data_IF_668291787021
#
_entry.id   IF_668291787021
#
_cell.length_a   1.000
_cell.length_b   1.000
_cell.length_c   1.000
_cell.angle_alpha   90.00
_cell.angle_beta   90.00
_cell.angle_gamma   90.00
#
_symmetry.space_group_name_H-M   'P 1'
#
loop_
_entity.id
_entity.type
_entity.pdbx_description
1 polymer ?
#
# COMPACT_ATOMS: atom_id res chain seq x y z
N UNK A 1 -26.40 21.62 5.81
CA UNK A 1 -26.03 22.26 4.71
C UNK A 1 -25.37 21.34 4.06
N UNK A 2 -26.39 20.90 2.54
CA UNK A 2 -25.30 20.58 1.61
C UNK A 2 -24.78 21.03 0.92
N UNK A 3 -23.44 20.74 1.08
CA UNK A 3 -22.40 21.18 -0.03
C UNK A 3 -22.28 20.15 -1.00
N UNK A 4 -22.90 20.73 -2.07
CA UNK A 4 -22.79 19.48 -3.05
C UNK A 4 -20.99 20.21 -4.01
N UNK A 5 -20.20 19.32 -3.28
CA UNK A 5 -18.89 19.26 -4.28
C UNK A 5 -19.16 18.48 -5.25
N UNK A 6 -18.88 19.56 -6.55
CA UNK A 6 -19.00 19.01 -7.99
C UNK A 6 -17.51 18.17 -8.38
N UNK A 7 -17.56 17.30 -8.20
CA UNK A 7 -16.47 16.49 -8.21
C UNK A 7 -15.78 16.06 -10.08
N UNK A 8 -15.09 17.16 -9.90
CA UNK A 8 -14.66 17.87 -11.77
C UNK A 8 -13.39 16.66 -11.74
N UNK A 9 -13.12 15.96 -12.10
CA UNK A 9 -11.33 15.77 -12.37
C UNK A 9 -11.41 15.51 -13.78
N UNK A 10 -10.44 16.09 -13.75
CA UNK A 10 -9.85 16.70 -15.20
C UNK A 10 -8.93 15.40 -15.59
N UNK A 11 -9.85 14.13 -16.81
CA UNK A 11 -9.26 13.32 -17.73
C UNK A 11 -8.34 13.78 -17.95
N UNK A 12 -7.24 14.06 -17.74
CA UNK A 12 -5.93 13.76 -19.05
C UNK A 12 -5.41 12.35 -19.73
N UNK A 13 -6.14 12.40 -20.53
CA UNK A 13 -6.25 11.29 -21.87
C UNK A 13 -4.74 10.63 -22.36
N UNK A 14 -4.29 9.78 -21.60
CA UNK A 14 -3.11 9.09 -22.57
C UNK A 14 -3.52 7.30 -22.90
N UNK A 15 -3.36 7.60 -23.95
CA UNK A 15 -3.69 6.04 -24.68
C UNK A 15 -2.89 4.80 -24.50
N UNK A 16 -3.50 3.83 -24.77
CA UNK A 16 -3.31 2.40 -24.20
C UNK A 16 -2.18 1.91 -25.16
N UNK A 17 -1.59 1.06 -24.76
CA UNK A 17 -0.82 -0.10 -25.43
C UNK A 17 -1.26 -1.41 -24.80
N UNK A 18 -1.95 -2.22 -26.06
CA UNK A 18 -1.97 -3.86 -26.14
C UNK A 18 -1.07 -4.53 -25.91
N UNK A 19 -1.19 -5.45 -24.91
CA UNK A 19 -0.09 -6.80 -25.16
C UNK A 19 -0.73 -7.96 -25.06
N UNK A 20 -0.42 -9.18 -25.80
CA UNK A 20 -1.09 -9.94 -26.32
C UNK A 20 -0.02 -11.22 -25.16
N UNK A 21 -0.69 -12.19 -25.05
CA UNK A 21 -0.34 -13.05 -23.99
C UNK A 21 -0.23 -14.82 -24.90
N UNK A 22 0.30 -15.58 -24.77
CA UNK A 22 0.18 -16.84 -24.89
C UNK A 22 0.71 -17.58 -23.65
N UNK A 23 0.04 -18.65 -23.41
CA UNK A 23 0.74 -19.99 -22.99
C UNK A 23 0.99 -20.04 -21.54
N UNK A 24 0.71 -20.91 -20.79
CA UNK A 24 1.23 -21.76 -19.48
C UNK A 24 0.86 -23.67 -19.94
N UNK A 25 2.31 -23.92 -19.77
CA UNK A 25 3.14 -25.35 -19.98
C UNK A 25 3.12 -25.87 -18.64
N UNK A 26 2.99 -26.50 -18.43
CA UNK A 26 3.14 -27.92 -17.03
C UNK A 26 4.25 -28.07 -16.62
N UNK A 27 4.33 -28.98 -15.82
CA UNK A 27 5.43 -29.50 -15.17
C UNK A 27 5.67 -30.21 -13.47
N UNK A 28 5.16 -31.59 -13.22
CA UNK A 28 4.85 -31.62 -12.15
C UNK A 28 6.47 -32.12 -11.62
N UNK A 29 6.91 -32.15 -10.06
CA UNK A 29 8.05 -32.26 -9.17
C UNK A 29 7.69 -33.19 -8.67
N UNK A 30 8.26 -34.04 -7.98
CA UNK A 30 8.43 -35.44 -7.37
C UNK A 30 9.21 -34.54 -5.97
N UNK A 31 9.13 -35.79 -5.25
CA UNK A 31 9.38 -35.24 -3.14
C UNK A 31 10.91 -35.40 -3.44
N UNK A 32 11.11 -34.96 -2.35
CA UNK A 32 12.55 -35.05 -1.18
C UNK A 32 12.60 -36.12 0.10
N UNK A 33 13.52 -36.49 -0.04
CA UNK A 33 13.55 -37.30 1.65
C UNK A 33 13.83 -36.50 2.49
N UNK A 34 13.56 -36.55 3.77
CA UNK A 34 14.10 -36.14 5.15
C UNK A 34 15.58 -36.75 5.53
N UNK A 35 16.02 -35.92 6.23
CA UNK A 35 17.10 -36.28 6.31
C UNK A 35 17.41 -35.97 8.35
N UNK A 36 18.09 -37.07 8.80
CA UNK A 36 18.40 -37.18 10.40
C UNK A 36 19.33 -36.27 11.01
N UNK A 37 19.16 -35.71 12.21
CA UNK A 37 19.72 -34.76 13.42
C UNK A 37 20.81 -35.85 13.87
N UNK A 38 22.14 -35.11 14.20
CA UNK A 38 23.27 -35.49 15.03
C UNK A 38 23.88 -34.78 15.59
N UNK A 39 23.68 -34.75 17.37
CA UNK A 39 24.16 -33.79 18.03
C UNK A 39 25.82 -33.83 18.32
N UNK A 40 26.51 -32.66 19.22
CA UNK A 40 27.30 -32.95 20.22
C UNK A 40 28.84 -32.41 19.60
N UNK A 41 29.00 -31.34 20.21
CA UNK A 41 30.50 -31.00 20.34
C UNK A 41 30.63 -29.41 21.06
N UNK A 42 31.00 -29.87 22.54
CA UNK A 42 31.62 -28.07 23.46
C UNK A 42 33.06 -28.39 23.38
N UNK A 43 33.22 -27.22 22.85
CA UNK A 43 34.91 -27.12 23.78
C UNK A 43 35.01 -25.55 23.83
N UNK A 44 35.20 -25.40 25.22
CA UNK A 44 35.76 -23.79 25.60
C UNK A 44 36.78 -23.40 25.24
N UNK A 45 37.62 -22.39 25.36
CA UNK A 45 38.12 -21.75 25.22
C UNK A 45 38.69 -20.27 25.15
N UNK A 46 38.87 -19.44 26.38
CA UNK A 46 39.87 -18.03 26.24
C UNK A 46 39.78 -16.86 25.62
N UNK A 47 38.99 -15.72 26.30
CA UNK A 47 39.47 -14.36 26.15
C UNK A 47 40.23 -13.87 25.46
N UNK A 48 39.95 -12.98 24.89
CA UNK A 48 40.62 -11.92 23.83
C UNK A 48 39.93 -10.22 24.41
N UNK A 49 40.82 -9.82 24.94
CA UNK A 49 40.45 -8.26 25.28
C UNK A 49 40.65 -7.16 24.10
N UNK A 50 39.73 -7.06 23.21
CA UNK A 50 39.91 -5.98 22.19
C UNK A 50 38.75 -4.85 22.43
N UNK A 51 39.62 -3.41 23.01
CA UNK A 51 39.55 -2.19 22.65
C UNK A 51 38.49 -1.96 21.78
N UNK A 52 37.42 -0.99 22.89
CA UNK A 52 35.97 -0.22 22.29
C UNK A 52 36.77 0.56 21.12
N UNK A 53 36.71 0.20 19.92
CA UNK A 53 36.57 1.09 18.62
C UNK A 53 34.80 1.39 18.93
N UNK A 54 34.54 2.80 19.16
CA UNK A 54 33.42 3.59 18.87
C UNK A 54 32.97 2.99 17.87
N UNK A 55 31.76 1.90 17.46
CA UNK A 55 31.28 1.46 16.47
C UNK A 55 30.48 2.50 15.93
N UNK A 56 30.25 3.47 15.03
CA UNK A 56 29.30 4.24 14.39
C UNK A 56 28.38 3.00 13.96
N UNK A 57 27.54 2.92 14.43
CA UNK A 57 26.01 1.90 14.28
C UNK A 57 25.77 2.41 12.35
N UNK A 58 26.28 1.80 11.72
CA UNK A 58 25.64 1.65 10.48
C UNK A 58 24.09 1.18 10.87
N UNK A 59 22.90 1.70 10.90
CA UNK A 59 21.92 1.08 11.08
C UNK A 59 21.66 -0.37 10.08
N UNK A 60 20.95 -1.00 10.89
CA UNK A 60 21.42 -2.41 10.01
C UNK A 60 20.14 -1.95 8.93
N UNK A 61 20.75 -2.38 7.62
CA UNK A 61 19.73 -1.93 6.30
C UNK A 61 18.38 -2.98 6.02
N UNK A 62 17.07 -2.24 6.13
CA UNK A 62 16.16 -3.03 6.64
C UNK A 62 16.03 -3.61 5.81
N UNK A 63 16.51 -5.69 5.58
CA UNK A 63 15.55 -5.88 3.99
C UNK A 63 14.43 -6.31 4.28
N UNK A 64 13.65 -6.37 5.17
CA UNK A 64 12.11 -6.74 5.26
C UNK A 64 11.11 -5.67 5.84
N UNK A 65 9.86 -5.59 5.71
CA UNK A 65 8.79 -4.97 6.57
C UNK A 65 8.56 -5.35 8.11
N UNK A 66 8.91 -4.68 9.12
CA UNK A 66 7.99 -4.98 9.88
C UNK A 66 7.51 -4.24 10.23
N UNK A 67 6.71 -5.42 11.26
CA UNK A 67 5.37 -4.88 11.73
C UNK A 67 5.14 -3.31 12.57
N UNK A 68 5.83 -2.18 13.06
CA UNK A 68 6.27 -1.36 13.24
C UNK A 68 6.24 -0.20 11.76
N UNK A 69 6.54 -0.60 10.92
CA UNK A 69 7.13 -0.02 9.70
C UNK A 69 5.37 -0.51 8.90
N UNK A 70 5.31 -1.28 8.84
CA UNK A 70 3.77 -1.69 8.51
C UNK A 70 3.03 -1.07 8.88
N UNK A 71 2.59 -1.06 10.02
CA UNK A 71 1.87 0.02 10.81
C UNK A 71 2.18 1.24 10.66
N UNK A 72 2.80 1.97 10.28
CA UNK A 72 3.45 3.31 10.31
C UNK A 72 2.83 3.78 8.56
N UNK A 73 3.56 2.40 7.31
CA UNK A 73 2.50 2.78 5.90
C UNK A 73 1.36 3.09 6.20
N UNK A 74 0.52 2.03 6.90
CA UNK A 74 -1.09 2.04 6.74
C UNK A 74 -1.94 2.97 7.37
N UNK A 75 -1.22 3.59 8.54
CA UNK A 75 -1.67 4.91 9.02
C UNK A 75 -1.26 6.06 8.04
N UNK A 76 -0.30 5.84 7.99
CA UNK A 76 0.32 7.59 6.72
C UNK A 76 -0.71 7.17 5.49
N UNK A 77 -0.72 5.83 5.44
CA UNK A 77 -2.38 5.90 4.08
C UNK A 77 -3.40 6.37 4.54
N UNK A 78 -4.02 6.33 5.49
CA UNK A 78 -5.42 6.59 6.08
C UNK A 78 -5.30 7.62 6.30
N UNK A 79 -3.95 8.91 6.56
CA UNK A 79 -3.83 10.15 6.65
C UNK A 79 -4.24 10.82 5.22
N UNK A 80 -3.74 10.16 4.45
CA UNK A 80 -4.36 11.00 2.97
C UNK A 80 -5.48 11.08 2.73
N UNK A 81 -6.42 10.47 3.56
CA UNK A 81 -7.67 10.28 3.50
C UNK A 81 -7.93 10.96 4.58
N UNK A 82 -7.83 11.45 5.75
CA UNK A 82 -8.71 12.13 6.40
C UNK A 82 -7.67 13.17 6.86
N UNK A 83 -6.80 13.73 6.42
CA UNK A 83 -6.12 14.75 6.85
C UNK A 83 -4.72 14.89 5.82
N UNK A 84 -5.18 14.97 4.37
CA UNK A 84 -4.44 15.18 3.04
C UNK A 84 -3.60 16.63 3.64
N UNK A 85 -1.82 16.18 3.45
CA UNK A 85 -1.13 17.35 3.33
C UNK A 85 0.07 16.84 2.11
N UNK A 86 0.48 17.38 1.38
CA UNK A 86 1.76 17.81 0.29
C UNK A 86 2.53 16.92 1.00
N UNK A 87 3.11 17.64 2.33
CA UNK A 87 4.07 17.19 2.82
C UNK A 87 4.39 15.68 3.37
N UNK A 88 2.66 14.69 3.79
CA UNK A 88 2.27 13.47 3.98
C UNK A 88 2.75 12.77 2.68
N UNK A 89 2.39 13.17 1.67
CA UNK A 89 2.48 12.51 0.67
C UNK A 89 3.89 12.56 0.06
N UNK A 90 4.93 13.60 0.05
CA UNK A 90 6.33 13.76 -0.43
C UNK A 90 6.63 12.53 0.50
N UNK A 91 6.29 12.59 2.14
CA UNK A 91 6.83 11.75 3.04
C UNK A 91 6.51 10.11 2.21
N UNK A 92 5.60 10.21 2.39
CA UNK A 92 4.87 8.80 2.54
C UNK A 92 5.08 8.27 0.81
N UNK A 93 4.76 8.54 -0.29
CA UNK A 93 5.10 7.73 -1.36
C UNK A 93 6.40 7.98 -2.06
N UNK A 94 6.37 6.79 -2.52
CA UNK A 94 7.93 6.91 -3.60
C UNK A 94 7.37 7.48 -4.76
N UNK A 95 8.92 8.33 -5.05
CA UNK A 95 8.35 9.28 -6.47
C UNK A 95 8.16 8.38 -7.98
N UNK A 96 7.86 7.30 -7.62
CA UNK A 96 7.39 6.03 -8.86
C UNK A 96 6.23 5.43 -8.51
N UNK A 97 5.08 6.41 -7.61
CA UNK A 97 3.99 5.60 -6.72
C UNK A 97 2.87 5.66 -7.82
N UNK A 98 2.18 4.66 -7.97
CA UNK A 98 0.69 4.05 -8.79
C UNK A 98 -0.31 3.84 -8.13
N UNK A 99 -1.39 4.03 -8.49
CA UNK A 99 -2.79 3.36 -7.50
C UNK A 99 -3.63 2.93 -8.93
N UNK A 100 -4.19 1.92 -8.39
CA UNK A 100 -4.96 1.30 -9.21
C UNK A 100 -6.42 0.93 -8.56
N UNK A 101 -7.70 1.36 -8.69
CA UNK A 101 -8.79 0.74 -8.29
C UNK A 101 -9.46 0.97 -8.91
N UNK A 102 -10.79 -0.33 -9.50
CA UNK A 102 -11.64 -0.52 -10.57
C UNK A 102 -12.63 0.45 -9.85
N UNK A 103 -13.39 0.60 -8.09
CA UNK A 103 -14.14 1.30 -7.78
C UNK A 103 -14.09 2.52 -7.45
N UNK A 104 -12.79 2.86 -7.98
CA UNK A 104 -12.53 4.23 -8.09
C UNK A 104 -13.09 4.88 -9.52
N UNK A 105 -12.40 3.72 -10.36
CA UNK A 105 -12.76 4.17 -12.07
C UNK A 105 -14.08 3.80 -12.21
N UNK A 106 -14.82 3.16 -11.62
CA UNK A 106 -16.41 3.38 -11.65
C UNK A 106 -17.11 4.56 -11.27
N UNK A 107 -16.39 4.97 -10.53
CA UNK A 107 -16.95 6.46 -10.36
C UNK A 107 -17.05 7.48 -10.47
N UNK A 108 -15.74 7.62 -10.95
CA UNK A 108 -15.23 8.64 -12.19
C UNK A 108 -15.53 8.45 -13.47
N UNK A 109 -16.03 7.55 -13.75
CA UNK A 109 -16.06 7.23 -14.96
C UNK A 109 -14.66 6.64 -15.93
N UNK A 110 -13.83 6.36 -14.92
CA UNK A 110 -12.87 5.72 -16.00
C UNK A 110 -12.59 4.33 -16.45
N UNK A 111 -12.26 3.81 -17.40
CA UNK A 111 -11.92 2.64 -18.07
C UNK A 111 -11.50 1.21 -17.31
N UNK A 112 -12.66 0.13 -17.19
CA UNK A 112 -12.32 -0.24 -15.70
C UNK A 112 -10.83 -1.10 -16.29
N UNK A 113 -9.77 -1.90 -14.87
CA UNK A 113 -8.77 -2.25 -15.18
C UNK A 113 -7.49 -1.81 -15.84
N UNK A 114 -7.93 -0.31 -16.28
CA UNK A 114 -6.93 0.82 -15.50
C UNK A 114 -6.00 1.61 -14.65
N UNK A 115 -5.36 1.89 -15.16
CA UNK A 115 -4.65 2.65 -13.90
C UNK A 115 -5.10 3.69 -13.27
N UNK A 116 -5.70 3.86 -12.25
CA UNK A 116 -6.44 5.45 -11.62
C UNK A 116 -5.72 6.19 -11.49
N UNK A 117 -4.40 6.08 -10.59
CA UNK A 117 -3.35 7.73 -10.70
C UNK A 117 -2.07 7.18 -11.38
N UNK A 118 -1.29 7.39 -12.69
CA UNK A 118 -0.56 7.24 -13.15
C UNK A 118 0.77 7.24 -12.39
N UNK A 119 0.40 8.41 -11.15
CA UNK A 119 1.88 8.93 -10.77
C UNK A 119 1.56 9.29 -9.36
N UNK A 120 2.67 9.85 -8.45
CA UNK A 120 2.79 10.00 -7.19
C UNK A 120 1.56 11.46 -7.19
N UNK A 121 1.91 12.57 -8.73
CA UNK A 121 1.63 13.90 -8.94
C UNK A 121 0.01 13.77 -9.22
N UNK A 122 -0.26 12.69 -9.82
CA UNK A 122 -1.77 12.51 -10.62
C UNK A 122 -2.60 12.30 -8.92
N UNK A 123 -1.77 11.71 -8.12
CA UNK A 123 -2.78 10.97 -6.67
C UNK A 123 -2.64 12.51 -5.74
N UNK A 124 -1.84 12.92 -5.88
CA UNK A 124 -1.45 14.33 -4.98
C UNK A 124 -2.96 15.17 -5.37
N UNK A 125 -2.68 15.35 -6.88
CA UNK A 125 -3.97 16.44 -7.29
C UNK A 125 -5.41 15.89 -7.22
N UNK A 126 -4.91 14.54 -7.32
CA UNK A 126 -6.61 13.91 -7.13
C UNK A 126 -6.97 13.85 -5.74
N UNK A 127 -6.39 13.05 -4.78
CA UNK A 127 -6.49 13.04 -3.36
C UNK A 127 -6.64 14.54 -2.48
N UNK A 128 -5.86 15.32 -2.84
CA UNK A 128 -5.74 16.38 -2.43
C UNK A 128 -6.86 17.98 -2.75
N UNK A 129 -7.85 17.17 -3.51
CA UNK A 129 -8.83 18.17 -3.96
C UNK A 129 -10.27 17.49 -3.56
N UNK A 130 -10.10 16.40 -3.09
CA UNK A 130 -10.98 15.98 -1.88
C UNK A 130 -11.41 16.06 -0.64
N UNK A 131 -12.09 16.19 0.07
CA UNK A 131 -12.52 16.84 1.51
C UNK A 131 -12.34 15.08 2.16
N UNK A 132 -11.93 15.87 3.44
CA UNK A 132 -11.15 14.77 4.25
C UNK A 132 -12.51 13.75 4.57
N UNK A 133 -12.08 12.01 5.03
CA UNK A 133 -13.39 10.93 5.27
C UNK A 133 -12.98 10.98 7.02
N UNK A 134 -14.00 10.35 7.10
CA UNK A 134 -13.70 9.20 8.45
C UNK A 134 -12.83 8.12 7.40
N UNK A 135 -12.23 7.48 8.30
CA UNK A 135 -11.70 6.22 7.83
C UNK A 135 -10.97 5.31 8.90
N UNK A 136 -11.47 3.91 8.94
CA UNK A 136 -10.67 3.30 10.37
C UNK A 136 -10.23 2.31 9.97
N UNK A 137 -9.06 1.81 9.93
CA UNK A 137 -8.60 0.68 9.82
C UNK A 137 -8.97 -0.36 10.76
N UNK A 138 -9.57 -1.44 10.06
CA UNK A 138 -10.01 -2.89 10.98
C UNK A 138 -8.90 -3.56 10.87
N UNK A 139 -7.63 -4.27 10.40
CA UNK A 139 -7.12 -5.37 10.59
C UNK A 139 -5.98 -4.73 9.64
N UNK A 140 -4.73 -5.15 10.14
CA UNK A 140 -3.50 -5.72 9.10
C UNK A 140 -3.35 -7.38 8.88
N UNK A 141 -4.02 -7.76 7.11
CA UNK A 141 -4.36 -9.23 7.63
C UNK A 141 -3.11 -10.02 6.85
N UNK A 142 -2.43 -9.23 6.04
CA UNK A 142 -0.93 -9.73 6.13
C UNK A 142 0.27 -8.83 5.79
N UNK A 143 1.23 -8.96 6.25
CA UNK A 143 2.69 -8.50 5.87
C UNK A 143 3.49 -9.57 5.29
N UNK A 144 4.36 -9.10 4.29
CA UNK A 144 5.79 -9.71 3.64
C UNK A 144 6.61 -8.92 4.01
N UNK A 145 7.77 -9.34 3.16
CA UNK A 145 9.04 -7.96 3.08
C UNK A 145 8.42 -7.03 2.87
N UNK A 146 7.56 -6.78 1.72
CA UNK A 146 7.01 -5.40 0.89
C UNK A 146 5.80 -5.23 0.52
N UNK A 147 5.00 -6.44 1.26
CA UNK A 147 3.67 -5.87 0.88
C UNK A 147 2.58 -6.29 1.97
N UNK A 148 1.79 -5.00 1.96
CA UNK A 148 0.73 -4.84 3.00
C UNK A 148 -0.77 -5.50 2.74
N UNK A 149 -1.42 -6.34 3.02
CA UNK A 149 -2.88 -6.08 2.83
C UNK A 149 -3.52 -5.53 4.04
N UNK A 150 -4.35 -5.06 3.88
CA UNK A 150 -5.28 -4.66 5.27
C UNK A 150 -6.84 -4.08 4.58
N UNK A 151 -7.68 -4.13 5.63
CA UNK A 151 -8.75 -3.72 5.57
C UNK A 151 -8.81 -2.52 6.31
N UNK A 152 -10.52 -1.72 5.98
CA UNK A 152 -10.97 -0.74 6.14
C UNK A 152 -12.31 -0.13 6.25
N UNK A 153 -12.60 0.78 6.87
CA UNK A 153 -14.08 1.09 6.64
C UNK A 153 -13.86 2.68 6.65
N UNK A 154 -14.48 3.27 5.61
CA UNK A 154 -14.92 4.77 5.57
C UNK A 154 -16.11 5.26 6.02
N UNK A 155 -16.24 6.43 6.48
CA UNK A 155 -17.41 7.11 6.94
C UNK A 155 -17.82 8.43 5.97
N UNK A 156 -18.21 8.50 4.81
CA UNK A 156 -18.49 9.50 3.91
C UNK A 156 -19.76 10.53 4.60
N UNK A 157 -20.84 9.76 4.68
CA UNK A 157 -22.28 10.24 4.83
C UNK A 157 -22.82 9.47 6.26
N UNK A 158 -24.26 10.01 6.11
CA UNK A 158 -24.60 9.51 7.32
C UNK A 158 -25.06 7.97 7.13
N UNK A 159 -25.13 7.23 6.27
CA UNK A 159 -26.42 5.75 6.18
C UNK A 159 -25.14 4.85 7.12
N UNK A 160 -24.29 4.83 6.09
CA UNK A 160 -23.73 3.13 6.54
C UNK A 160 -21.62 3.49 5.85
N UNK A 161 -20.91 2.64 6.95
CA UNK A 161 -19.42 3.40 6.40
C UNK A 161 -19.23 2.23 5.08
N UNK A 162 -18.50 2.38 4.11
CA UNK A 162 -18.06 1.81 3.14
C UNK A 162 -16.71 0.99 3.44
N UNK A 163 -16.53 -0.46 3.19
CA UNK A 163 -16.15 -1.19 3.10
C UNK A 163 -14.84 -1.22 2.32
N UNK A 164 -13.81 -1.39 2.24
CA UNK A 164 -12.84 -1.92 1.36
C UNK A 164 -11.45 -2.70 1.71
N UNK A 165 -10.51 -3.35 0.87
CA UNK A 165 -9.57 -3.66 1.24
C UNK A 165 -8.61 -3.12 0.43
N UNK A 166 -7.15 -3.17 0.78
CA UNK A 166 -6.10 -2.24 -0.09
C UNK A 166 -4.58 -3.52 0.33
N UNK A 167 -4.13 -3.50 -1.09
CA UNK A 167 -2.53 -3.65 -0.99
C UNK A 167 -1.33 -2.77 -1.42
N UNK A 168 -0.31 -2.64 -0.44
CA UNK A 168 0.31 -1.82 -0.41
C UNK A 168 1.55 -2.51 -0.97
N UNK A 169 2.56 -2.04 -2.10
CA UNK A 169 3.61 -2.67 -2.12
C UNK A 169 4.27 -1.46 -2.04
N UNK A 170 5.81 -2.04 -1.18
CA UNK A 170 6.63 -0.88 -0.85
C UNK A 170 7.82 -0.83 -0.53
N UNK A 171 8.77 0.18 -0.97
CA UNK A 171 10.30 0.34 -1.32
C UNK A 171 10.78 0.70 -0.07
N UNK A 172 11.77 0.45 0.03
CA UNK A 172 13.01 1.30 1.17
C UNK A 172 13.77 1.49 0.09
N UNK A 173 13.82 2.83 0.14
CA UNK A 173 14.97 3.54 -0.86
C UNK A 173 16.01 4.48 -0.22
N UNK A 174 16.15 3.81 1.39
CA UNK A 174 17.38 4.71 1.28
C UNK A 174 17.81 3.35 2.58
N UNK A 175 17.74 2.46 2.49
CA UNK A 175 17.35 1.21 3.47
C UNK A 175 17.76 1.47 4.80
N UNK A 176 17.10 2.29 5.42
CA UNK A 176 16.79 2.70 6.76
C UNK A 176 15.39 1.83 7.02
N UNK A 177 15.02 1.62 8.70
CA UNK A 177 14.03 1.70 9.16
C UNK A 177 13.13 2.38 8.77
N UNK A 178 13.10 3.43 9.02
CA UNK A 178 12.68 5.15 8.41
C UNK A 178 12.51 5.01 6.92
N UNK A 179 12.69 4.62 6.05
CA UNK A 179 12.98 4.95 4.70
C UNK A 179 12.06 4.07 3.50
N UNK A 180 11.24 3.32 4.50
CA UNK A 180 10.00 2.85 4.03
C UNK A 180 8.65 3.99 3.03
N UNK A 181 8.29 3.69 1.98
CA UNK A 181 7.38 4.07 1.25
C UNK A 181 6.59 3.28 0.52
N UNK A 182 5.51 4.11 0.14
CA UNK A 182 4.55 3.50 -0.50
C UNK A 182 4.65 3.50 -2.24
N UNK A 183 4.89 2.60 -2.88
CA UNK A 183 5.67 2.44 -4.16
C UNK A 183 3.97 2.03 -5.30
N UNK A 184 3.32 1.10 -4.93
CA UNK A 184 2.09 1.23 -5.43
C UNK A 184 1.06 0.50 -4.24
N UNK A 185 -0.53 0.73 -5.01
CA UNK A 185 -1.30 0.60 -4.02
C UNK A 185 -2.63 0.23 -4.96
N UNK A 186 -3.09 -1.26 -4.36
CA UNK A 186 -4.56 -1.63 -5.08
C UNK A 186 -5.21 -1.54 -4.59
N UNK A 187 -6.38 -0.93 -4.60
CA UNK A 187 -7.58 -0.66 -3.42
C UNK A 187 -8.90 -0.79 -4.20
N UNK A 188 -9.63 -1.64 -3.33
CA UNK A 188 -10.92 -2.31 -3.83
C UNK A 188 -11.87 -2.12 -2.54
N UNK A 189 -13.27 -1.35 -3.20
CA UNK A 189 -14.13 -1.54 -1.64
C UNK A 189 -15.83 -1.18 -2.66
N UNK A 190 -16.87 -1.21 -1.78
CA UNK A 190 -17.84 -0.91 -2.44
C UNK A 190 -18.50 0.02 -3.04
N UNK A 191 -17.93 0.45 -4.34
CA UNK A 191 -18.58 1.37 -4.84
C UNK A 191 -19.81 2.08 -5.41
N UNK A 192 -20.88 0.87 -4.83
CA UNK A 192 -22.42 1.17 -4.92
C UNK A 192 -22.72 1.75 -3.21
N UNK A 193 -22.08 1.36 -2.33
CA UNK A 193 -22.43 2.10 -0.82
C UNK A 193 -21.47 3.55 -1.45
N UNK A 194 -20.09 3.44 -1.60
CA UNK A 194 -20.04 4.88 -1.26
C UNK A 194 -20.18 5.62 -2.65
N UNK A 195 -21.01 5.28 -3.65
CA UNK A 195 -21.83 6.05 -4.51
C UNK A 195 -23.05 6.69 -3.50
N UNK A 196 -23.36 6.06 -3.12
CA UNK A 196 -24.91 6.38 -2.12
C UNK A 196 -24.57 7.12 -1.05
N UNK A 197 -23.67 7.08 -0.41
CA UNK A 197 -22.98 8.06 0.71
C UNK A 197 -22.75 9.53 0.26
N UNK A 198 -22.04 9.84 -1.32
CA UNK A 198 -22.26 10.67 -1.81
C UNK A 198 -23.24 11.37 -2.49
N UNK A 199 -24.62 11.07 -2.49
CA UNK A 199 -25.97 11.34 -3.31
C UNK A 199 -26.05 10.58 -4.43
N UNK A 200 -25.27 9.98 -4.55
CA UNK A 200 -25.58 9.14 -6.41
C UNK A 200 -26.81 8.23 -5.86
N UNK A 201 -26.55 7.48 -6.99
CA UNK A 201 -28.02 6.31 -7.34
C UNK A 201 -27.18 5.06 -7.48
N UNK A 202 -27.55 3.76 -7.11
CA UNK A 202 -27.01 2.33 -7.63
C UNK A 202 -27.88 2.27 -8.85
N UNK A 203 -27.39 1.81 -9.81
CA UNK A 203 -28.19 1.49 -11.20
C UNK A 203 -28.10 -0.03 -10.73
#
# INVERSE_FOLDING_TARGET
MKLLATITFLVSTLSAVALASPQRGGGGRPGRPTITQTATGTTTSTTTISSSTTSSATSPTATCLDSSSAEYLVNGFASLLTAYSNATAEALLASNFTDTSDSINFLVGNPLGSVTFPSKAAFEAGQGSQPPIGFTILNIDAVTCDVIAFRWAATLGPDAPVKGINILYASNLNGTAAGWQVKTVYSEFNSGTWSQEIGGVCA
#
